data_IF_929199954661
#
_entry.id   IF_929199954661
#
_cell.length_a   1.000
_cell.length_b   1.000
_cell.length_c   1.000
_cell.angle_alpha   90.00
_cell.angle_beta   90.00
_cell.angle_gamma   90.00
#
_symmetry.space_group_name_H-M   'P 1'
#
loop_
_entity.id
_entity.type
_entity.pdbx_description
1 polymer ?
#
# COMPACT_ATOMS: atom_id res chain seq x y z
N UNK A 1 -0.80 1.75 17.73
CA UNK A 1 -0.22 1.07 16.62
C UNK A 1 1.15 1.01 16.36
N UNK A 2 1.88 1.26 17.73
CA UNK A 2 2.97 0.24 18.20
C UNK A 2 3.27 -1.15 18.25
N UNK A 3 2.08 -2.11 18.64
CA UNK A 3 1.80 -3.45 17.98
C UNK A 3 1.18 -3.68 16.86
N UNK A 4 0.92 -2.69 16.11
CA UNK A 4 0.66 -3.27 14.74
C UNK A 4 1.51 -2.92 13.55
N UNK A 5 2.37 -2.20 14.08
CA UNK A 5 3.52 -2.14 13.16
C UNK A 5 4.78 -2.92 13.85
N UNK A 6 5.05 -3.50 14.46
CA UNK A 6 5.51 -5.01 14.95
C UNK A 6 4.85 -6.12 14.09
N UNK A 7 3.31 -5.62 13.97
CA UNK A 7 2.66 -7.17 13.39
C UNK A 7 3.29 -6.65 11.56
N UNK A 8 3.03 -5.92 11.57
CA UNK A 8 3.46 -5.94 9.98
C UNK A 8 4.11 -5.85 9.67
N UNK A 9 6.02 -5.79 10.74
CA UNK A 9 6.87 -5.93 10.24
C UNK A 9 7.24 -7.66 10.31
N UNK A 10 6.33 -7.95 11.30
CA UNK A 10 6.86 -9.84 10.82
C UNK A 10 6.11 -10.35 10.40
N UNK A 11 5.13 -9.31 9.13
CA UNK A 11 4.26 -10.55 8.21
C UNK A 11 5.47 -10.92 7.01
N UNK A 12 5.47 -11.97 6.33
CA UNK A 12 6.40 -12.64 5.69
C UNK A 12 5.14 -13.51 4.46
N UNK A 13 5.31 -12.54 3.12
CA UNK A 13 4.96 -13.19 1.95
C UNK A 13 5.63 -14.44 1.20
N UNK A 14 5.29 -15.10 0.63
CA UNK A 14 5.11 -16.41 0.22
C UNK A 14 6.13 -15.87 -1.25
N UNK A 15 7.21 -16.95 -1.43
CA UNK A 15 7.90 -16.90 -2.63
C UNK A 15 8.79 -15.23 -3.29
N UNK A 16 8.32 -14.93 -4.84
CA UNK A 16 8.82 -13.22 -4.82
C UNK A 16 8.42 -12.38 -4.27
N UNK A 17 7.19 -12.62 -3.70
CA UNK A 17 6.25 -11.62 -2.53
C UNK A 17 7.09 -11.51 -1.87
N UNK A 18 8.11 -12.05 -1.24
CA UNK A 18 8.87 -12.02 0.11
C UNK A 18 9.39 -10.65 -0.47
N UNK A 19 9.82 -10.25 -1.39
CA UNK A 19 10.14 -8.78 -1.74
C UNK A 19 9.55 -7.25 -1.20
N UNK A 20 8.19 -7.73 -0.70
CA UNK A 20 7.92 -6.66 0.15
C UNK A 20 7.56 -7.03 1.64
N UNK A 21 8.34 -7.80 1.88
CA UNK A 21 8.32 -8.13 3.71
C UNK A 21 9.36 -6.90 4.40
N UNK A 22 8.54 -6.37 5.40
CA UNK A 22 8.74 -4.98 5.64
C UNK A 22 10.53 -5.33 5.86
N UNK A 23 11.28 -5.91 6.65
CA UNK A 23 12.55 -6.21 7.29
C UNK A 23 13.18 -6.76 5.69
N UNK A 24 13.16 -6.67 4.37
CA UNK A 24 13.62 -7.03 2.93
C UNK A 24 14.44 -5.84 2.99
N UNK A 25 14.00 -4.60 3.09
CA UNK A 25 14.78 -2.94 3.06
C UNK A 25 14.83 -2.39 4.38
N UNK A 26 16.15 -2.87 4.98
CA UNK A 26 16.30 -1.81 7.24
C UNK A 26 15.90 -0.56 6.68
N UNK A 27 15.95 0.66 5.74
CA UNK A 27 15.64 1.92 5.85
C UNK A 27 14.15 1.68 6.07
N UNK A 28 13.38 0.73 5.06
CA UNK A 28 11.51 0.97 5.20
C UNK A 28 11.19 0.08 6.71
N UNK A 29 11.86 -0.68 7.61
CA UNK A 29 11.89 -1.22 8.30
C UNK A 29 11.74 -0.50 9.52
N UNK A 30 12.69 0.39 9.76
CA UNK A 30 13.81 1.45 10.55
C UNK A 30 12.28 2.23 10.72
N UNK A 31 11.71 3.17 9.36
CA UNK A 31 10.36 3.70 9.48
C UNK A 31 9.38 2.89 9.69
N UNK A 32 8.90 2.05 9.69
CA UNK A 32 7.81 1.33 10.07
C UNK A 32 7.61 1.37 11.08
N UNK A 33 8.73 1.01 12.42
CA UNK A 33 9.11 1.16 13.56
C UNK A 33 9.17 2.28 14.27
N UNK A 34 9.33 2.91 13.83
CA UNK A 34 9.48 4.54 14.35
C UNK A 34 8.47 5.42 14.81
N UNK A 35 7.50 5.62 15.84
CA UNK A 35 6.77 6.56 15.95
C UNK A 35 6.70 8.02 15.45
N UNK A 36 7.93 8.42 15.36
CA UNK A 36 7.70 9.98 14.93
C UNK A 36 7.75 10.08 13.52
N UNK A 37 7.40 8.73 12.68
CA UNK A 37 6.86 8.73 11.01
C UNK A 37 5.86 8.34 11.20
N UNK A 38 5.15 8.31 12.11
CA UNK A 38 3.97 7.85 11.84
C UNK A 38 2.76 8.88 11.71
N UNK A 39 2.53 9.72 12.23
CA UNK A 39 1.90 10.90 12.59
C UNK A 39 0.77 10.87 11.08
N UNK A 40 0.28 11.70 10.47
CA UNK A 40 -0.84 11.36 9.50
C UNK A 40 -0.53 10.15 8.25
N UNK A 41 0.66 9.71 8.28
CA UNK A 41 0.58 8.83 6.92
C UNK A 41 0.61 7.20 7.22
N UNK A 42 0.79 6.61 8.62
CA UNK A 42 0.09 5.52 8.51
C UNK A 42 -1.01 5.39 9.08
N UNK A 43 -2.08 4.77 8.90
CA UNK A 43 -3.43 4.00 8.90
C UNK A 43 -3.69 2.45 9.06
N UNK A 44 -4.12 1.88 9.91
CA UNK A 44 -4.23 0.26 10.24
C UNK A 44 -5.60 -0.04 9.61
N UNK A 45 -5.88 -1.07 8.84
CA UNK A 45 -7.18 -1.79 8.81
C UNK A 45 -7.28 -2.84 9.37
N UNK A 46 -8.32 -2.94 10.11
CA UNK A 46 -8.59 -4.42 11.02
C UNK A 46 -9.73 -5.20 10.42
N UNK A 47 -9.26 -6.40 10.18
CA UNK A 47 -10.97 -7.19 10.12
C UNK A 47 -11.54 -7.32 11.25
N UNK A 48 -12.92 -7.05 11.08
CA UNK A 48 -13.74 -6.92 11.98
C UNK A 48 -14.27 -7.95 12.32
N UNK A 49 -14.33 -9.09 11.94
CA UNK A 49 -15.06 -10.58 12.37
C UNK A 49 -14.15 -11.11 13.12
N UNK A 50 -12.54 -10.58 13.06
CA UNK A 50 -11.64 -11.59 13.64
C UNK A 50 -10.69 -10.45 14.83
N UNK A 51 -11.35 -9.38 14.32
CA UNK A 51 -10.61 -8.06 15.79
C UNK A 51 -9.11 -8.45 15.24
N UNK A 52 -8.62 -8.95 13.94
CA UNK A 52 -7.51 -8.89 13.75
C UNK A 52 -6.81 -7.73 12.84
N UNK A 53 -5.65 -7.37 12.37
CA UNK A 53 -5.04 -6.29 11.84
C UNK A 53 -5.20 -6.90 10.14
N UNK A 54 -6.14 -6.64 9.86
CA UNK A 54 -6.30 -7.05 7.91
C UNK A 54 -5.09 -6.44 6.87
N UNK A 55 -4.43 -4.86 7.33
CA UNK A 55 -3.89 -4.29 6.29
C UNK A 55 -2.82 -3.01 7.09
N UNK A 56 -2.56 -1.56 6.01
CA UNK A 56 -2.18 -0.97 6.55
C UNK A 56 -2.00 -0.46 4.92
N UNK A 57 -2.18 1.18 5.43
CA UNK A 57 -2.46 2.48 4.56
C UNK A 57 -0.96 3.34 4.34
N UNK A 58 -0.52 3.55 3.98
CA UNK A 58 0.55 4.66 4.11
C UNK A 58 -0.23 5.71 3.22
N UNK A 59 -0.11 7.25 3.20
CA UNK A 59 -0.55 8.18 2.50
C UNK A 59 0.91 9.55 2.62
N UNK A 60 1.63 9.74 1.63
CA UNK A 60 1.81 11.01 1.53
C UNK A 60 1.28 11.98 1.09
N UNK A 61 0.66 12.84 1.13
CA UNK A 61 -0.23 13.94 1.14
C UNK A 61 0.69 15.03 0.31
N UNK A 62 0.75 15.74 -0.87
CA UNK A 62 1.44 16.96 -1.38
C UNK A 62 0.04 17.27 -1.81
N UNK A 63 -0.53 18.64 -1.37
CA UNK A 63 -1.69 19.04 -1.51
C UNK A 63 -2.30 18.36 -1.89
N UNK A 64 -3.65 18.11 -2.73
CA UNK A 64 -4.18 16.90 -3.25
C UNK A 64 -3.96 15.59 -3.86
N UNK A 65 -2.60 15.39 -4.08
CA UNK A 65 -2.40 14.44 -4.46
C UNK A 65 -1.91 13.32 -3.70
N UNK A 66 -2.39 12.24 -3.15
CA UNK A 66 -1.98 11.32 -2.41
C UNK A 66 -0.71 10.18 -2.94
N UNK A 67 0.34 10.52 -2.44
CA UNK A 67 1.33 9.16 -2.85
C UNK A 67 0.89 7.61 -1.87
N UNK A 68 0.15 6.30 -2.15
CA UNK A 68 0.06 5.50 -1.81
C UNK A 68 0.55 3.95 -1.56
N UNK A 69 0.43 3.76 -0.71
CA UNK A 69 1.60 2.26 0.09
C UNK A 69 0.29 1.44 0.93
N UNK A 70 -0.22 0.28 0.42
CA UNK A 70 -0.79 -0.69 0.89
C UNK A 70 -0.29 -2.22 0.95
N UNK A 71 -0.63 -2.49 1.98
CA UNK A 71 -0.29 -3.72 2.34
C UNK A 71 -1.32 -4.67 3.04
N UNK A 72 -1.76 -5.90 2.62
CA UNK A 72 -2.90 -6.99 3.09
C UNK A 72 -1.82 -7.94 3.67
N UNK A 73 -2.51 -8.53 4.79
CA UNK A 73 -2.35 -9.57 5.38
C UNK A 73 -2.17 -10.59 4.89
N UNK A 74 -0.32 -11.00 5.08
CA UNK A 74 -0.41 -12.23 3.91
C UNK A 74 -1.15 -12.98 4.01
N UNK A 75 -2.44 -13.58 5.06
CA UNK A 75 -2.93 -14.54 4.74
C UNK A 75 -4.45 -14.23 4.23
N UNK A 76 -4.60 -13.13 4.14
CA UNK A 76 -5.30 -12.44 2.82
C UNK A 76 -5.38 -12.51 1.54
N UNK A 77 -4.31 -12.09 1.09
CA UNK A 77 -3.62 -12.44 -0.37
C UNK A 77 -3.78 -13.33 -0.80
N UNK A 78 -4.49 -12.98 -2.63
CA UNK A 78 -5.02 -14.12 -2.96
C UNK A 78 -6.47 -14.79 -3.16
N UNK A 79 -7.34 -13.58 -2.12
CA UNK A 79 -8.85 -13.97 -1.73
C UNK A 79 -9.60 -12.97 -2.59
N UNK A 80 -9.24 -12.74 -3.43
CA UNK A 80 -10.21 -11.87 -4.07
C UNK A 80 -10.39 -10.18 -3.35
N UNK A 81 -9.86 -9.99 -1.83
CA UNK A 81 -10.01 -8.77 -0.96
C UNK A 81 -8.94 -7.77 -1.64
N UNK A 82 -8.14 -7.57 -2.72
CA UNK A 82 -7.29 -6.58 -2.94
C UNK A 82 -8.09 -5.63 -3.51
N UNK A 83 -8.92 -5.49 -4.92
CA UNK A 83 -9.68 -4.86 -5.09
C UNK A 83 -10.63 -4.03 -3.63
N UNK A 84 -11.42 -4.41 -3.41
CA UNK A 84 -12.15 -4.27 -2.34
C UNK A 84 -11.50 -3.28 -1.16
N UNK A 85 -10.29 -3.65 -0.62
CA UNK A 85 -9.41 -2.93 0.39
C UNK A 85 -8.94 -1.33 -0.24
N UNK A 86 -8.36 -2.21 -2.18
CA UNK A 86 -7.74 -0.36 -2.44
C UNK A 86 -8.55 0.75 -2.21
N UNK A 87 -9.71 0.33 -2.60
CA UNK A 87 -11.30 1.01 -2.78
C UNK A 87 -11.51 1.74 -1.22
N UNK A 88 -11.47 0.68 -0.64
CA UNK A 88 -11.69 1.52 0.80
C UNK A 88 -10.73 2.87 1.13
N UNK A 89 -9.51 2.02 1.02
CA UNK A 89 -8.30 3.16 1.36
C UNK A 89 -8.54 4.52 0.58
N UNK A 90 -8.91 4.60 -0.63
CA UNK A 90 -8.90 5.49 -1.45
C UNK A 90 -10.09 6.36 -1.10
N UNK A 91 -11.37 5.85 -0.64
CA UNK A 91 -12.36 6.36 0.06
C UNK A 91 -12.09 7.04 1.44
N UNK A 92 -11.46 6.36 2.12
CA UNK A 92 -10.81 7.04 3.71
C UNK A 92 -9.68 8.05 3.57
N UNK A 93 -8.74 7.86 2.32
CA UNK A 93 -8.19 8.94 1.69
C UNK A 93 -8.50 10.47 1.33
N UNK A 94 -9.82 10.00 0.58
CA UNK A 94 -10.34 11.16 0.39
C UNK A 94 -10.94 11.84 1.33
N UNK A 95 -11.94 11.12 2.13
CA UNK A 95 -12.94 11.54 3.11
C UNK A 95 -12.06 12.16 4.40
N UNK A 96 -11.27 11.44 5.16
CA UNK A 96 -10.09 11.84 5.69
C UNK A 96 -9.01 12.59 5.75
N UNK A 97 -8.66 13.14 4.58
CA UNK A 97 -7.53 13.46 4.19
C UNK A 97 -7.33 14.43 3.05
N UNK A 98 -8.72 14.53 2.43
CA UNK A 98 -8.93 15.48 1.14
C UNK A 98 -8.06 14.86 -0.04
N UNK A 99 -7.77 13.59 -0.38
CA UNK A 99 -7.37 13.47 -1.33
C UNK A 99 -8.37 13.86 -2.78
N UNK A 100 -7.67 14.24 -3.56
CA UNK A 100 -8.57 14.14 -4.99
C UNK A 100 -7.76 13.14 -6.28
N UNK A 101 -6.75 12.87 -6.08
CA UNK A 101 -5.54 12.23 -7.15
C UNK A 101 -4.85 10.98 -6.38
N UNK A 102 -4.60 10.04 -6.83
CA UNK A 102 -3.75 9.35 -6.10
C UNK A 102 -2.61 8.68 -7.04
N UNK A 103 -1.49 8.54 -6.75
CA UNK A 103 -0.39 7.72 -7.03
C UNK A 103 0.48 6.55 -6.58
N UNK A 104 1.05 5.61 -6.82
CA UNK A 104 1.11 4.63 -6.31
C UNK A 104 2.72 4.04 -7.06
N UNK A 105 3.51 3.39 -6.38
CA UNK A 105 4.44 2.14 -6.78
C UNK A 105 4.62 1.08 -6.83
N UNK A 106 4.94 0.25 -7.78
CA UNK A 106 4.47 -1.27 -7.93
C UNK A 106 5.45 -1.65 -8.20
N UNK A 107 5.68 -2.96 -7.84
CA UNK A 107 7.10 -3.84 -8.25
C UNK A 107 6.44 -4.37 -9.66
N UNK A 108 7.27 -3.95 -11.02
CA UNK A 108 6.91 -5.00 -12.37
C UNK A 108 6.18 -6.26 -12.12
N UNK A 109 6.99 -6.85 -11.28
CA UNK A 109 6.95 -8.19 -11.36
C UNK A 109 5.62 -9.01 -10.97
N UNK A 110 4.85 -8.12 -10.23
CA UNK A 110 3.72 -8.19 -9.29
C UNK A 110 2.34 -7.93 -10.20
N UNK A 111 2.41 -8.75 -10.88
CA UNK A 111 0.78 -8.46 -11.92
C UNK A 111 -0.41 -8.75 -11.12
N UNK A 112 -0.24 -9.62 -9.95
CA UNK A 112 -1.26 -9.81 -9.42
C UNK A 112 -1.67 -8.42 -8.62
N UNK A 113 -0.58 -7.54 -7.86
CA UNK A 113 -1.35 -6.13 -7.64
C UNK A 113 -1.52 -5.10 -8.57
N UNK A 114 -0.73 -5.51 -9.76
CA UNK A 114 -0.92 -4.46 -10.95
C UNK A 114 -2.44 -4.39 -11.34
N UNK A 115 -3.15 -6.06 -11.63
CA UNK A 115 -4.66 -6.11 -11.86
C UNK A 115 -5.46 -5.83 -10.91
N UNK A 116 -5.13 -5.64 -10.38
CA UNK A 116 -5.97 -5.07 -8.98
C UNK A 116 -5.86 -3.73 -8.89
N UNK A 117 -5.12 -2.98 -8.89
CA UNK A 117 -4.85 -1.33 -8.99
C UNK A 117 -5.47 -1.04 -10.58
N UNK A 118 -5.45 -1.76 -11.36
CA UNK A 118 -6.01 -1.09 -12.75
C UNK A 118 -7.49 -1.69 -12.66
N UNK A 119 -8.30 -2.84 -12.09
CA UNK A 119 -9.73 -2.75 -11.60
C UNK A 119 -10.38 -1.68 -10.51
N UNK A 120 -9.61 -0.93 -9.41
CA UNK A 120 -9.76 -0.19 -8.70
C UNK A 120 -9.46 1.45 -9.81
N UNK A 121 -9.00 1.50 -11.39
CA UNK A 121 -9.35 2.48 -11.52
C UNK A 121 -7.70 3.42 -12.02
N UNK A 122 -6.81 2.37 -11.57
CA UNK A 122 -5.11 3.15 -11.83
C UNK A 122 -4.89 3.09 -12.97
N UNK A 123 -3.69 3.74 -13.85
CA UNK A 123 -3.42 3.46 -15.38
C UNK A 123 -2.00 3.29 -14.73
N UNK A 124 -1.59 2.80 -15.88
CA UNK A 124 0.22 2.83 -15.82
C UNK A 124 0.64 4.20 -16.38
N UNK A 125 1.35 4.94 -15.49
CA UNK A 125 2.06 6.15 -16.22
C UNK A 125 3.64 5.70 -16.55
N UNK A 126 4.18 5.75 -15.88
CA UNK A 126 5.38 5.37 -16.16
C UNK A 126 6.35 4.28 -15.78
N UNK A 127 7.66 3.38 -16.43
CA UNK A 127 8.16 2.14 -15.42
C UNK A 127 9.53 2.97 -15.59
N UNK A 128 9.90 2.94 -14.67
CA UNK A 128 11.46 3.35 -14.24
C UNK A 128 12.03 2.12 -13.00
N UNK A 129 13.41 2.55 -12.68
CA UNK A 129 14.01 1.63 -12.04
C UNK A 129 14.13 2.27 -10.37
N UNK A 130 14.21 1.79 -9.79
CA UNK A 130 13.89 1.95 -8.20
C UNK A 130 15.02 1.27 -7.53
N UNK A 131 15.94 2.19 -6.83
CA UNK A 131 17.06 1.68 -5.72
C UNK A 131 16.25 0.85 -4.05
N UNK A 132 16.05 -0.41 -4.26
CA UNK A 132 15.16 -0.63 -3.12
C UNK A 132 16.03 -2.04 -2.53
N UNK A 133 15.50 -2.77 -1.08
CA UNK A 133 16.01 -4.03 -0.93
C UNK A 133 17.37 -4.55 -1.75
N UNK A 134 18.66 -3.63 -1.54
CA UNK A 134 19.91 -3.86 -1.96
C UNK A 134 19.98 -3.62 -3.20
N UNK A 135 19.30 -3.28 -4.20
CA UNK A 135 19.82 -3.21 -5.38
C UNK A 135 18.65 -2.45 -6.39
N UNK A 136 18.48 -2.41 -7.59
CA UNK A 136 17.77 -1.47 -8.35
C UNK A 136 16.69 -2.77 -9.13
N UNK A 137 15.83 -2.20 -9.09
CA UNK A 137 14.40 -2.68 -9.66
C UNK A 137 13.44 -2.44 -10.26
N UNK A 138 12.82 -3.25 -11.39
CA UNK A 138 12.04 -2.36 -12.20
C UNK A 138 10.55 -1.98 -11.71
N UNK A 139 10.10 -1.17 -11.38
CA UNK A 139 9.32 -0.40 -10.95
C UNK A 139 8.07 0.61 -11.68
N UNK A 140 6.38 0.09 -11.45
CA UNK A 140 5.65 0.90 -12.48
C UNK A 140 5.15 2.29 -11.71
N UNK A 141 4.79 3.14 -12.21
CA UNK A 141 4.02 4.32 -11.60
C UNK A 141 2.68 3.87 -12.05
N UNK A 142 1.56 3.85 -10.92
CA UNK A 142 0.19 3.89 -11.62
C UNK A 142 -0.56 5.10 -10.78
N UNK A 143 -1.65 5.80 -11.60
CA UNK A 143 -2.19 6.70 -11.34
C UNK A 143 -3.69 6.72 -11.29
N UNK A 144 -4.50 7.57 -10.74
CA UNK A 144 -5.96 7.61 -10.43
C UNK A 144 -6.21 8.97 -9.98
N UNK A 145 -7.10 9.71 -10.98
CA UNK A 145 -7.83 11.12 -11.15
C UNK A 145 -9.02 11.60 -10.58
N UNK A 146 -9.13 11.77 -9.15
CA UNK A 146 -10.77 11.76 -8.60
C UNK A 146 -11.35 10.28 -7.96
N UNK A 147 -12.46 10.57 -7.28
CA UNK A 147 -12.69 9.39 -6.60
C UNK A 147 -14.37 9.12 -6.71
N UNK A 148 -14.69 10.11 -7.84
CA UNK A 148 -16.88 9.84 -8.37
C UNK A 148 -16.33 8.55 -9.00
N UNK A 149 -16.48 7.28 -7.91
CA UNK A 149 -17.16 6.54 -8.52
C UNK A 149 -18.69 6.57 -8.81
N UNK A 150 -18.74 6.55 -10.53
CA UNK A 150 -20.21 6.41 -10.82
C UNK A 150 -20.58 5.60 -9.76
N UNK A 151 -21.44 6.09 -9.38
CA UNK A 151 -22.10 5.09 -8.74
C UNK A 151 -22.74 3.97 -8.29
#
# INVERSE_FOLDING_TARGET
MTADAHAVAAWRYPDEYSFYDADADPDDLAELLDPAEWGQRYFAADEIAQHELAGFLMVNLTGRVAEIGLGLRPGLTGHGLGESFVRTCLRFASAALGAQSYTLNVAAFNHRAITVYERAGFQEVECFEHFTNGGFHAFIRMARSTIEDPA
#
